data_IF_698162848610
#
_entry.id   IF_698162848610
#
_cell.length_a   1.000
_cell.length_b   1.000
_cell.length_c   1.000
_cell.angle_alpha   90.00
_cell.angle_beta   90.00
_cell.angle_gamma   90.00
#
_symmetry.space_group_name_H-M   'P 1'
#
loop_
_entity.id
_entity.type
_entity.pdbx_description
1 polymer ?
#
# COMPACT_ATOMS: atom_id res chain seq x y z
N UNK A 1 9.71 -10.21 7.00
CA UNK A 1 8.72 -9.19 7.44
C UNK A 1 9.22 -8.41 6.11
N UNK A 2 7.92 -7.95 5.23
CA UNK A 2 8.27 -6.86 3.98
C UNK A 2 8.29 -5.91 3.88
N UNK A 3 7.99 -5.07 4.85
CA UNK A 3 8.25 -3.53 5.37
C UNK A 3 7.60 -3.04 6.02
N UNK A 4 8.12 -2.18 6.97
CA UNK A 4 7.05 -1.63 8.37
C UNK A 4 6.77 0.02 7.69
N UNK A 5 5.44 0.86 8.24
CA UNK A 5 5.31 1.67 7.95
C UNK A 5 5.21 2.45 9.49
N UNK A 6 5.33 3.80 9.52
CA UNK A 6 4.83 4.45 10.95
C UNK A 6 4.22 5.72 10.27
N UNK A 7 2.42 6.29 10.73
CA UNK A 7 2.27 7.51 10.74
C UNK A 7 1.61 8.08 11.36
N UNK A 8 1.07 9.01 11.25
CA UNK A 8 0.19 9.84 12.57
C UNK A 8 -0.75 10.15 11.61
N UNK A 9 -2.34 9.43 12.16
CA UNK A 9 -3.34 9.74 12.48
C UNK A 9 -4.09 11.23 11.76
N UNK A 10 -3.78 12.05 12.52
CA UNK A 10 -3.94 13.53 13.02
C UNK A 10 -3.27 14.46 11.68
N UNK A 11 -2.53 14.01 10.78
CA UNK A 11 -1.84 14.77 9.64
C UNK A 11 -2.56 13.85 8.63
N UNK A 12 -3.16 12.79 8.70
CA UNK A 12 -4.36 12.61 6.99
C UNK A 12 -5.40 13.28 7.41
N UNK A 13 -5.31 14.37 5.72
CA UNK A 13 -6.51 14.92 5.37
C UNK A 13 -7.29 14.90 4.10
N UNK A 14 -6.61 13.54 3.86
CA UNK A 14 -7.11 12.31 2.77
C UNK A 14 -7.78 11.54 3.33
N UNK A 15 -8.11 10.79 2.78
CA UNK A 15 -9.00 9.28 2.61
C UNK A 15 -7.62 8.04 1.99
N UNK A 16 -6.37 8.46 1.61
CA UNK A 16 -5.61 7.71 0.96
C UNK A 16 -4.33 8.19 1.45
N UNK A 17 -3.25 7.33 2.01
CA UNK A 17 -1.95 7.56 2.44
C UNK A 17 -1.38 6.94 1.20
N UNK A 18 -0.51 7.42 0.48
CA UNK A 18 0.18 6.84 -1.12
C UNK A 18 1.99 7.06 -0.15
N UNK A 19 2.52 5.53 -0.27
CA UNK A 19 4.05 5.41 0.16
C UNK A 19 4.59 4.60 -0.91
N UNK A 20 5.99 4.97 -1.05
CA UNK A 20 6.97 4.87 -1.95
C UNK A 20 7.85 3.75 -1.05
N UNK A 21 9.06 3.51 -1.55
CA UNK A 21 10.10 2.56 -0.70
C UNK A 21 10.49 3.38 -0.28
N UNK A 22 10.75 4.87 -0.39
CA UNK A 22 11.78 5.76 0.50
C UNK A 22 10.94 6.03 1.47
N UNK A 23 9.33 5.77 1.86
CA UNK A 23 8.76 6.31 3.12
C UNK A 23 8.83 4.49 4.10
N UNK A 24 9.14 4.07 3.82
CA UNK A 24 8.60 2.72 4.17
C UNK A 24 9.98 1.94 4.53
N UNK A 25 10.72 1.08 5.56
CA UNK A 25 11.21 0.60 6.60
C UNK A 25 11.17 -0.62 5.77
N UNK A 26 12.52 -1.18 5.21
CA UNK A 26 12.51 -2.57 4.37
C UNK A 26 13.61 -3.26 5.29
N UNK A 27 13.54 -4.61 5.59
CA UNK A 27 14.37 -5.74 6.01
C UNK A 27 15.76 -4.97 5.54
N UNK A 28 16.88 -4.89 6.29
CA UNK A 28 18.40 -5.37 5.36
C UNK A 28 18.21 -6.81 5.25
N UNK A 29 19.12 -6.37 3.46
CA UNK A 29 19.23 -7.81 2.56
C UNK A 29 18.13 -7.86 2.37
N UNK A 30 17.04 -7.39 2.14
CA UNK A 30 15.83 -7.64 1.05
C UNK A 30 15.62 -5.90 0.31
N UNK A 31 16.51 -4.96 0.20
CA UNK A 31 16.25 -3.89 -0.78
C UNK A 31 16.03 -4.21 -2.34
N UNK A 32 17.17 -5.40 -2.99
CA UNK A 32 17.14 -6.01 -3.95
C UNK A 32 15.69 -6.52 -4.74
N UNK A 33 15.21 -6.87 -3.50
CA UNK A 33 13.43 -7.69 -4.35
C UNK A 33 12.09 -6.94 -4.35
N UNK A 34 12.31 -5.68 -3.36
CA UNK A 34 11.48 -4.86 -3.83
C UNK A 34 11.43 -4.61 -5.48
N UNK A 35 10.21 -4.47 -5.71
CA UNK A 35 9.94 -3.93 -7.29
C UNK A 35 11.06 -2.26 -7.50
N UNK A 36 11.57 -2.05 -8.75
CA UNK A 36 11.98 -0.32 -8.64
C UNK A 36 10.43 0.65 -8.73
N UNK A 37 9.76 0.04 -8.54
CA UNK A 37 8.29 0.97 -8.61
C UNK A 37 6.99 0.99 -7.80
N UNK A 38 7.73 0.15 -6.67
CA UNK A 38 7.04 -0.31 -5.44
C UNK A 38 5.96 0.90 -4.93
N UNK A 39 5.11 0.93 -4.20
CA UNK A 39 4.02 1.75 -3.91
C UNK A 39 3.04 0.83 -3.16
N UNK A 40 2.65 1.90 -1.49
CA UNK A 40 1.87 1.01 -0.89
C UNK A 40 1.16 2.36 -0.80
N UNK A 41 -0.84 2.21 -0.70
CA UNK A 41 -1.99 2.43 -0.47
C UNK A 41 -2.51 2.64 0.82
N UNK A 42 -2.64 3.58 1.60
CA UNK A 42 -3.29 2.70 3.39
C UNK A 42 -4.58 3.91 2.39
N UNK A 43 -5.74 3.00 3.03
CA UNK A 43 -7.35 3.67 2.92
C UNK A 43 -7.66 3.64 4.15
N UNK A 44 -8.36 4.81 4.41
CA UNK A 44 -9.06 5.51 5.43
C UNK A 44 -10.60 5.28 5.12
N UNK A 45 -11.28 4.85 6.13
CA UNK A 45 -12.52 4.90 6.20
C UNK A 45 -13.27 5.28 7.42
N UNK A 46 -14.23 6.31 7.30
CA UNK A 46 -14.91 6.82 8.48
C UNK A 46 -15.76 5.58 8.87
N UNK A 47 -15.74 4.86 10.71
CA UNK A 47 -16.12 3.79 10.87
C UNK A 47 -18.04 4.25 11.01
N UNK A 48 -19.06 3.46 9.88
CA UNK A 48 -20.19 3.55 9.40
C UNK A 48 -20.24 4.53 8.44
N UNK A 49 -19.77 5.07 7.56
CA UNK A 49 -19.60 5.27 6.08
C UNK A 49 -19.44 4.18 5.34
N UNK A 50 -20.27 4.03 4.42
CA UNK A 50 -20.50 2.71 3.11
C UNK A 50 -18.66 2.21 2.56
N UNK A 51 -19.18 1.28 2.31
CA UNK A 51 -17.43 0.50 2.24
C UNK A 51 -17.67 0.81 0.54
N UNK A 52 -15.91 1.42 0.64
CA UNK A 52 -15.19 1.67 -0.59
C UNK A 52 -15.50 0.67 -1.62
N UNK A 53 -15.44 1.16 -2.93
CA UNK A 53 -15.90 0.23 -4.37
C UNK A 53 -14.51 -0.40 -4.30
N UNK A 54 -14.38 -2.00 -4.02
CA UNK A 54 -12.80 -2.25 -3.79
C UNK A 54 -12.32 -2.15 -5.12
N UNK A 55 -11.44 -1.48 -4.94
CA UNK A 55 -10.33 -1.26 -5.72
C UNK A 55 -10.24 -2.82 -6.85
N UNK A 56 -10.08 -2.32 -8.23
CA UNK A 56 -10.04 -3.21 -9.31
C UNK A 56 -8.12 -3.94 -9.21
N UNK A 57 -8.60 -5.25 -8.39
CA UNK A 57 -7.50 -5.92 -8.35
C UNK A 57 -7.26 -6.33 -9.39
N UNK A 58 -6.44 -5.98 -10.33
CA UNK A 58 -5.88 -6.52 -11.90
C UNK A 58 -5.51 -8.14 -11.35
N UNK A 59 -5.92 -8.84 -11.79
CA UNK A 59 -5.93 -10.27 -11.36
C UNK A 59 -5.01 -10.76 -12.57
N UNK A 60 -3.79 -10.54 -12.73
CA UNK A 60 -3.12 -11.36 -13.89
C UNK A 60 -3.29 -12.55 -13.97
N UNK A 61 -4.33 -13.26 -14.29
CA UNK A 61 -4.57 -14.90 -14.89
C UNK A 61 -3.78 -15.26 -15.52
N UNK A 62 -2.70 -15.12 -15.61
CA UNK A 62 -2.37 -16.07 -15.81
C UNK A 62 -2.22 -17.49 -16.66
N UNK A 63 -3.40 -17.99 -17.47
CA UNK A 63 -3.84 -19.13 -18.18
C UNK A 63 -3.43 -19.27 -19.10
N UNK A 64 -2.26 -19.78 -19.23
CA UNK A 64 -1.93 -20.73 -20.57
C UNK A 64 -2.45 -21.64 -20.84
N UNK A 65 -3.60 -22.12 -21.61
CA UNK A 65 -3.62 -23.19 -22.55
C UNK A 65 -4.28 -22.77 -24.41
#
# INVERSE_FOLDING_TARGET
MMFRIMFNTAFIRSNVLMLNSDDVDILWGSKDRHPRNFRAEVLFCEIGGISLPRAPTTTLNGDTN
#
